data_IF_942924837302
#
_entry.id   IF_942924837302
#
_cell.length_a   1.000
_cell.length_b   1.000
_cell.length_c   1.000
_cell.angle_alpha   90.00
_cell.angle_beta   90.00
_cell.angle_gamma   90.00
#
_symmetry.space_group_name_H-M   'P 1'
#
loop_
_entity.id
_entity.type
_entity.pdbx_description
1 polymer ?
#
# COMPACT_ATOMS: atom_id res chain seq x y z
N UNK A 1 -29.89 33.35 20.75
CA UNK A 1 -29.36 32.11 20.40
C UNK A 1 -27.55 32.44 20.47
N UNK A 2 -26.98 33.24 20.25
CA UNK A 2 -25.70 33.40 20.11
C UNK A 2 -25.30 33.72 22.05
N UNK A 3 -25.88 34.66 21.90
CA UNK A 3 -25.67 35.09 23.43
C UNK A 3 -26.11 33.77 24.91
N UNK A 4 -26.98 32.91 25.01
CA UNK A 4 -27.19 31.32 25.12
C UNK A 4 -25.66 30.65 25.20
N UNK A 5 -25.24 30.69 23.63
CA UNK A 5 -24.51 29.78 23.42
C UNK A 5 -23.02 30.09 24.34
N UNK A 6 -22.88 32.10 24.12
CA UNK A 6 -21.80 32.27 25.32
C UNK A 6 -21.72 31.87 26.48
N UNK A 7 -23.13 32.17 27.09
CA UNK A 7 -23.27 31.76 28.72
C UNK A 7 -22.95 30.12 28.92
N UNK A 8 -23.70 29.69 28.35
CA UNK A 8 -23.26 27.69 28.54
C UNK A 8 -22.19 27.43 28.15
N UNK A 9 -21.36 28.09 27.00
CA UNK A 9 -19.61 27.67 26.89
C UNK A 9 -19.09 27.96 28.25
N UNK A 10 -19.29 29.17 29.02
CA UNK A 10 -18.55 29.74 30.43
C UNK A 10 -18.87 28.56 31.29
N UNK A 11 -20.33 28.52 31.57
CA UNK A 11 -20.97 27.77 32.52
C UNK A 11 -20.62 26.26 32.70
N UNK A 12 -19.88 25.94 30.99
CA UNK A 12 -19.46 24.13 31.08
C UNK A 12 -18.15 24.22 30.91
N UNK A 13 -17.37 25.28 31.15
CA UNK A 13 -15.60 25.28 30.80
C UNK A 13 -14.94 24.94 29.30
N UNK A 14 -16.65 24.78 28.02
CA UNK A 14 -15.92 24.96 27.41
C UNK A 14 -15.22 25.08 26.05
N UNK A 15 -14.13 24.17 25.13
CA UNK A 15 -13.13 24.73 24.24
C UNK A 15 -12.88 25.94 23.76
N UNK A 16 -11.84 26.76 23.43
CA UNK A 16 -11.87 27.95 22.87
C UNK A 16 -12.69 28.68 21.58
N UNK A 17 -12.00 27.45 20.87
CA UNK A 17 -12.61 27.33 19.51
C UNK A 17 -14.45 27.54 19.48
N UNK A 18 -15.18 26.49 20.70
CA UNK A 18 -16.51 26.59 20.71
C UNK A 18 -16.72 27.80 21.12
N UNK A 19 -16.19 28.94 21.82
CA UNK A 19 -16.54 30.28 22.16
C UNK A 19 -16.49 31.24 21.40
N UNK A 20 -15.37 31.00 20.68
CA UNK A 20 -15.21 31.80 19.29
C UNK A 20 -16.31 31.62 18.49
N UNK A 21 -17.03 30.06 17.75
CA UNK A 21 -17.82 30.20 17.03
C UNK A 21 -19.33 30.53 17.95
N UNK A 22 -19.43 30.63 19.00
CA UNK A 22 -20.77 31.76 19.97
C UNK A 22 -20.86 33.24 19.90
N UNK A 23 -19.52 33.63 19.91
CA UNK A 23 -19.12 34.74 20.09
C UNK A 23 -19.27 35.36 18.42
N UNK A 24 -18.90 34.54 17.48
CA UNK A 24 -19.64 34.71 15.56
C UNK A 24 -20.93 34.61 15.51
N UNK A 25 -21.72 33.85 16.33
CA UNK A 25 -23.18 33.66 16.13
C UNK A 25 -23.46 34.97 16.65
N UNK A 26 -23.28 35.51 17.58
CA UNK A 26 -23.90 36.36 18.56
C UNK A 26 -23.67 37.46 17.69
N UNK A 27 -22.72 37.86 16.78
CA UNK A 27 -22.47 39.17 16.13
C UNK A 27 -23.32 38.88 14.77
N UNK A 28 -23.44 37.87 14.18
CA UNK A 28 -24.07 37.97 13.14
C UNK A 28 -25.83 37.73 13.63
N UNK A 29 -26.39 37.50 14.57
CA UNK A 29 -27.77 37.43 15.10
C UNK A 29 -27.88 39.13 15.96
N UNK A 30 -26.77 40.24 16.20
CA UNK A 30 -26.92 41.17 16.16
C UNK A 30 -27.44 42.00 15.24
N UNK A 31 -26.15 41.85 13.99
CA UNK A 31 -26.04 42.36 12.27
C UNK A 31 -27.75 42.07 12.06
N UNK A 32 -28.02 40.68 12.38
CA UNK A 32 -29.37 40.26 11.72
C UNK A 32 -30.65 41.00 12.28
N UNK A 33 -30.75 41.49 13.91
CA UNK A 33 -31.70 42.29 14.48
C UNK A 33 -31.74 43.66 14.02
N UNK A 34 -30.39 44.70 14.11
CA UNK A 34 -29.74 46.07 13.53
C UNK A 34 -30.80 46.09 12.35
N UNK A 35 -30.32 45.05 11.12
CA UNK A 35 -31.14 45.00 10.02
C UNK A 35 -32.65 44.68 9.83
N UNK A 36 -33.35 44.15 11.01
CA UNK A 36 -34.75 43.99 11.04
C UNK A 36 -35.27 45.49 11.77
N UNK A 37 -34.67 46.04 12.06
CA UNK A 37 -35.29 47.57 12.64
C UNK A 37 -35.10 48.47 12.00
N UNK A 38 -34.47 48.61 10.76
CA UNK A 38 -34.31 49.75 9.95
C UNK A 38 -33.20 50.48 10.35
N UNK A 39 -32.18 50.27 10.79
CA UNK A 39 -31.02 51.12 11.39
C UNK A 39 -29.80 51.11 10.34
N UNK A 40 -29.79 50.62 9.25
CA UNK A 40 -29.13 50.09 8.41
C UNK A 40 -29.77 50.64 7.00
N UNK A 41 -29.38 51.83 6.47
CA UNK A 41 -29.48 52.22 4.99
C UNK A 41 -29.92 51.30 4.25
N UNK A 42 -30.68 51.32 3.30
CA UNK A 42 -30.78 50.52 2.05
C UNK A 42 -29.60 49.96 1.19
N UNK A 43 -28.78 51.36 1.16
CA UNK A 43 -27.32 50.79 0.82
C UNK A 43 -26.58 49.46 0.90
N UNK A 44 -26.28 49.96 2.38
CA UNK A 44 -25.70 49.51 3.54
C UNK A 44 -26.07 48.06 3.85
N UNK A 45 -27.17 47.43 3.59
CA UNK A 45 -28.12 46.53 3.80
C UNK A 45 -27.72 45.60 2.82
N UNK A 46 -27.60 46.34 1.22
CA UNK A 46 -27.63 45.57 0.14
C UNK A 46 -26.19 45.21 -0.12
N UNK A 47 -24.98 45.78 0.32
CA UNK A 47 -23.67 45.51 0.54
C UNK A 47 -23.62 44.49 1.40
N UNK A 48 -23.85 44.02 2.72
CA UNK A 48 -23.56 43.15 3.67
C UNK A 48 -24.46 41.61 3.46
N UNK A 49 -24.88 42.17 2.69
CA UNK A 49 -25.71 40.77 1.86
C UNK A 49 -25.17 39.99 0.92
N UNK A 50 -24.58 40.99 -0.25
CA UNK A 50 -23.48 40.57 -1.22
C UNK A 50 -22.46 40.01 -0.42
N UNK A 51 -21.45 40.51 0.56
CA UNK A 51 -20.32 40.21 1.19
C UNK A 51 -20.76 38.51 1.80
N UNK A 52 -22.20 38.73 2.35
CA UNK A 52 -22.04 38.08 3.04
C UNK A 52 -22.45 36.61 2.20
N UNK A 53 -23.14 36.55 0.99
CA UNK A 53 -23.20 35.43 0.40
C UNK A 53 -21.75 35.29 -0.22
N UNK A 54 -20.79 35.77 -1.35
CA UNK A 54 -18.89 35.77 -1.48
C UNK A 54 -18.66 35.04 -0.41
N UNK A 55 -19.39 35.75 1.05
CA UNK A 55 -18.26 34.61 2.20
C UNK A 55 -19.15 33.30 2.36
N UNK A 56 -20.67 32.94 2.15
CA UNK A 56 -20.41 32.02 2.16
C UNK A 56 -20.36 30.48 0.40
N UNK A 57 -20.18 31.31 -0.33
CA UNK A 57 -19.65 30.63 -1.49
C UNK A 57 -18.35 30.56 -1.29
N UNK A 58 -17.12 31.31 -0.60
CA UNK A 58 -16.09 30.60 -0.19
C UNK A 58 -16.27 29.15 0.92
N UNK A 59 -17.06 29.47 1.40
CA UNK A 59 -16.87 28.92 2.63
C UNK A 59 -17.35 27.24 2.11
N UNK A 60 -18.48 27.41 1.05
CA UNK A 60 -19.16 26.21 0.29
C UNK A 60 -17.78 25.51 -0.04
N UNK A 61 -16.99 26.33 -1.01
CA UNK A 61 -15.73 25.71 -1.53
C UNK A 61 -14.71 25.27 -0.50
N UNK A 62 -15.06 25.97 0.26
CA UNK A 62 -13.32 24.91 1.74
C UNK A 62 -14.09 23.89 1.68
N UNK A 63 -15.19 23.54 2.66
CA UNK A 63 -15.62 22.48 2.96
C UNK A 63 -15.87 21.87 2.17
N UNK A 64 -15.84 21.85 0.86
CA UNK A 64 -16.01 20.90 -0.21
C UNK A 64 -14.42 19.98 -0.87
N UNK A 65 -13.26 21.32 -0.67
CA UNK A 65 -11.67 21.16 -0.61
C UNK A 65 -11.37 20.61 0.22
N UNK A 66 -11.79 21.01 1.57
CA UNK A 66 -11.33 19.83 2.63
C UNK A 66 -12.04 18.69 3.30
N UNK A 67 -12.98 17.88 2.38
CA UNK A 67 -13.55 16.63 2.20
C UNK A 67 -12.92 16.00 0.99
N UNK A 68 -12.62 16.83 0.01
CA UNK A 68 -12.30 15.60 -1.33
C UNK A 68 -11.06 16.04 -1.64
N UNK A 69 -10.04 16.72 -0.47
CA UNK A 69 -8.15 16.48 -1.01
C UNK A 69 -7.88 14.79 -0.29
N UNK A 70 -8.82 15.10 1.26
CA UNK A 70 -8.12 13.29 1.37
C UNK A 70 -8.81 12.54 0.75
N UNK A 71 -10.18 12.26 0.49
CA UNK A 71 -10.13 11.41 -0.72
C UNK A 71 -9.60 10.72 -1.56
N UNK A 72 -9.44 12.14 -2.51
CA UNK A 72 -8.67 12.01 -3.81
C UNK A 72 -7.07 11.41 -3.37
N UNK A 73 -6.77 11.60 -2.09
CA UNK A 73 -5.36 11.00 -1.65
C UNK A 73 -5.49 9.94 -1.40
N UNK A 74 -6.34 9.35 -0.29
CA UNK A 74 -6.68 8.03 -0.41
C UNK A 74 -7.16 7.30 -1.53
N UNK A 75 -7.75 7.67 -2.18
CA UNK A 75 -8.07 7.13 -3.97
C UNK A 75 -6.62 6.33 -4.39
N UNK A 76 -5.94 7.77 -4.79
CA UNK A 76 -4.99 7.73 -5.46
C UNK A 76 -3.58 6.88 -4.44
N UNK A 77 -3.52 6.94 -2.75
CA UNK A 77 -2.81 5.78 -2.57
C UNK A 77 -3.42 4.54 -3.00
N UNK A 78 -4.62 4.26 -2.66
CA UNK A 78 -4.92 2.61 -3.12
C UNK A 78 -5.27 1.90 -4.50
N UNK A 79 -4.62 3.19 -5.24
CA UNK A 79 -4.66 2.52 -6.93
C UNK A 79 -3.17 2.25 -6.81
N UNK A 80 -2.01 3.53 -6.12
CA UNK A 80 -0.89 3.28 -6.54
C UNK A 80 -0.14 1.65 -5.84
N UNK A 81 -0.59 1.45 -4.17
CA UNK A 81 -0.24 0.59 -3.73
C UNK A 81 -0.45 -0.80 -4.28
N UNK A 82 -1.81 -1.35 -4.58
CA UNK A 82 -2.17 -2.37 -5.64
C UNK A 82 -1.18 -2.33 -6.57
N UNK A 83 -0.81 -1.93 -7.43
CA UNK A 83 0.90 -1.92 -8.37
C UNK A 83 1.79 -2.02 -6.84
N UNK A 84 2.35 -1.31 -5.80
CA UNK A 84 3.79 -1.68 -5.31
C UNK A 84 3.55 -3.14 -4.82
N UNK A 85 2.50 -3.27 -4.11
CA UNK A 85 1.65 -4.97 -3.49
C UNK A 85 2.02 -5.63 -4.59
N UNK A 86 1.97 -5.42 -5.71
CA UNK A 86 1.77 -6.64 -6.85
C UNK A 86 2.79 -6.66 -7.19
N UNK A 87 3.98 -5.79 -7.18
CA UNK A 87 5.09 -5.96 -7.36
C UNK A 87 6.18 -6.59 -6.15
N UNK A 88 6.15 -6.36 -4.82
CA UNK A 88 6.38 -6.92 -3.98
C UNK A 88 6.40 -8.12 -3.65
N UNK A 89 4.73 -8.73 -3.81
CA UNK A 89 4.50 -10.74 -4.18
C UNK A 89 5.26 -10.68 -5.20
N UNK A 90 5.90 -10.34 -6.69
CA UNK A 90 6.52 -10.43 -7.36
C UNK A 90 7.85 -10.86 -6.79
N UNK A 91 8.56 -9.77 -6.69
CA UNK A 91 9.25 -10.06 -5.77
C UNK A 91 9.92 -11.19 -4.25
N UNK A 92 9.06 -11.12 -3.60
CA UNK A 92 8.63 -12.78 -2.77
C UNK A 92 8.76 -13.93 -3.44
N UNK A 93 8.20 -13.89 -4.69
CA UNK A 93 8.33 -15.15 -5.07
C UNK A 93 9.50 -15.46 -5.36
N UNK A 94 10.33 -14.35 -6.23
CA UNK A 94 11.68 -14.70 -6.73
C UNK A 94 12.50 -14.93 -5.41
N UNK A 95 12.55 -14.24 -4.22
CA UNK A 95 13.09 -14.34 -2.73
C UNK A 95 12.84 -16.06 -2.64
N UNK A 96 11.99 -16.85 -2.14
CA UNK A 96 11.41 -18.05 -2.20
C UNK A 96 11.87 -18.79 -2.92
N UNK A 97 12.23 -18.49 -4.58
CA UNK A 97 12.27 -19.82 -5.34
C UNK A 97 14.15 -19.84 -5.23
N UNK A 98 14.88 -18.44 -4.96
CA UNK A 98 15.79 -18.85 -4.57
C UNK A 98 16.41 -19.40 -3.49
N UNK A 99 15.82 -18.65 -2.61
CA UNK A 99 16.18 -19.97 -1.45
C UNK A 99 15.78 -21.55 -1.59
N UNK A 100 14.86 -22.27 -2.31
CA UNK A 100 14.83 -23.30 -2.49
C UNK A 100 16.04 -23.75 -3.04
N UNK A 101 16.56 -23.09 -4.00
CA UNK A 101 17.87 -23.57 -4.29
C UNK A 101 19.13 -23.39 -4.06
N UNK A 102 18.87 -22.13 -3.16
CA UNK A 102 20.33 -22.04 -2.55
C UNK A 102 20.27 -21.76 -0.30
N UNK A 103 19.16 -22.53 -0.30
CA UNK A 103 19.03 -22.53 0.79
C UNK A 103 19.38 -21.16 1.69
N UNK A 104 19.57 -19.84 1.01
CA UNK A 104 19.89 -18.41 1.44
C UNK A 104 18.60 -17.80 1.01
N UNK A 105 18.79 -16.32 1.20
CA UNK A 105 17.93 -14.93 0.50
C UNK A 105 18.77 -14.11 0.12
N UNK A 106 18.94 -13.63 -0.91
CA UNK A 106 19.60 -12.25 -1.58
C UNK A 106 19.22 -10.99 -0.86
N UNK A 107 20.95 -10.28 -0.96
CA UNK A 107 20.60 -8.75 0.13
C UNK A 107 20.60 -7.71 -0.42
N UNK A 108 20.42 -7.89 -1.92
CA UNK A 108 20.20 -6.54 -2.83
C UNK A 108 19.36 -6.77 -3.77
N UNK A 109 18.97 -5.88 -4.54
CA UNK A 109 18.25 -5.89 -5.55
C UNK A 109 18.86 -6.14 -7.22
N UNK A 110 19.55 -5.83 -7.14
CA UNK A 110 20.87 -6.20 -8.71
C UNK A 110 21.13 -8.17 -8.60
N UNK A 111 21.26 -8.00 -7.15
CA UNK A 111 21.50 -9.68 -7.25
C UNK A 111 20.28 -10.11 -7.44
N UNK A 112 19.22 -10.03 -7.32
CA UNK A 112 18.16 -10.58 -7.30
C UNK A 112 17.40 -10.18 -8.62
N UNK A 113 17.56 -9.31 -9.20
CA UNK A 113 17.74 -9.35 -10.98
C UNK A 113 18.20 -9.88 -11.43
N UNK A 114 19.78 -9.86 -11.31
CA UNK A 114 20.71 -10.91 -12.12
C UNK A 114 20.13 -12.26 -11.77
N UNK A 115 19.77 -12.84 -10.87
CA UNK A 115 19.41 -14.52 -10.31
C UNK A 115 18.14 -14.49 -11.15
N UNK A 116 17.31 -13.49 -11.53
CA UNK A 116 15.81 -13.68 -12.42
C UNK A 116 15.80 -13.68 -14.08
N UNK A 117 16.70 -13.07 -13.99
CA UNK A 117 17.16 -12.54 -15.55
C UNK A 117 18.59 -13.24 -16.40
N UNK A 118 19.38 -13.92 -15.41
CA UNK A 118 20.65 -14.49 -16.38
C UNK A 118 20.74 -15.81 -15.03
N UNK A 119 19.93 -16.25 -14.69
CA UNK A 119 19.75 -18.03 -13.63
C UNK A 119 19.15 -18.91 -14.58
N UNK A 120 19.07 -20.29 -13.74
CA UNK A 120 18.44 -21.02 -13.93
C UNK A 120 18.02 -22.15 -12.55
N UNK A 121 16.49 -22.57 -12.74
CA UNK A 121 15.78 -23.12 -11.55
C UNK A 121 15.93 -24.36 -11.83
N UNK A 122 16.61 -25.65 -10.95
CA UNK A 122 16.45 -26.88 -11.04
C UNK A 122 14.95 -27.15 -11.05
N UNK A 123 14.42 -27.69 -11.99
CA UNK A 123 13.03 -28.42 -11.79
C UNK A 123 13.35 -29.88 -11.67
N UNK A 124 12.83 -30.90 -11.14
CA UNK A 124 12.43 -32.37 -11.36
C UNK A 124 11.15 -32.56 -11.99
N UNK A 125 11.86 -33.28 -13.33
CA UNK A 125 10.39 -33.70 -14.27
C UNK A 125 10.41 -35.09 -14.57
N UNK A 126 9.61 -35.58 -13.89
CA UNK A 126 9.28 -36.93 -14.45
C UNK A 126 8.75 -37.54 -15.82
N UNK A 127 9.99 -37.91 -16.38
CA UNK A 127 10.00 -38.57 -17.88
C UNK A 127 9.02 -39.79 -18.03
N UNK A 128 7.78 -40.41 -17.98
CA UNK A 128 6.90 -41.36 -18.36
C UNK A 128 6.11 -41.90 -17.58
N UNK A 129 4.87 -43.04 -17.02
CA UNK A 129 3.94 -42.64 -16.50
C UNK A 129 3.80 -44.54 -15.68
N UNK A 130 3.35 -44.00 -14.48
CA UNK A 130 3.20 -45.28 -13.29
C UNK A 130 2.63 -45.71 -13.73
N UNK A 131 2.35 -47.37 -14.33
CA UNK A 131 1.23 -48.27 -14.73
C UNK A 131 0.28 -48.53 -13.78
N UNK A 132 -0.52 -49.02 -13.84
CA UNK A 132 -1.64 -49.43 -13.36
C UNK A 132 -1.34 -50.64 -12.40
N UNK A 133 -1.39 -50.38 -11.55
CA UNK A 133 -0.79 -51.77 -10.37
C UNK A 133 0.75 -52.16 -10.09
N UNK A 134 1.72 -50.75 -9.76
CA UNK A 134 2.99 -50.35 -9.25
C UNK A 134 2.81 -49.43 -8.96
N UNK A 135 3.61 -49.36 -7.33
CA UNK A 135 4.24 -47.89 -6.80
C UNK A 135 5.05 -47.18 -7.71
N UNK A 136 5.31 -45.97 -7.44
CA UNK A 136 6.06 -44.81 -8.05
C UNK A 136 7.28 -45.14 -7.78
N UNK A 137 7.92 -45.74 -6.55
CA UNK A 137 9.10 -46.42 -6.53
C UNK A 137 9.44 -47.71 -7.78
N UNK A 138 8.35 -48.52 -7.91
CA UNK A 138 8.49 -49.83 -8.75
C UNK A 138 8.78 -49.16 -10.01
N UNK A 139 7.48 -48.59 -10.55
CA UNK A 139 7.93 -47.74 -11.85
C UNK A 139 9.29 -47.21 -12.34
N UNK A 140 10.30 -46.12 -11.26
CA UNK A 140 11.44 -46.31 -11.59
C UNK A 140 12.32 -46.89 -11.51
N UNK A 141 12.25 -48.12 -10.45
CA UNK A 141 13.24 -49.21 -10.69
C UNK A 141 13.25 -49.98 -11.97
N UNK A 142 11.87 -50.05 -12.65
CA UNK A 142 11.32 -50.92 -13.87
C UNK A 142 11.36 -50.33 -14.81
N UNK A 143 12.42 -48.76 -15.07
CA UNK A 143 12.44 -47.93 -15.73
C UNK A 143 11.16 -47.15 -16.63
N UNK A 144 9.89 -47.68 -16.09
CA UNK A 144 8.68 -47.39 -16.37
C UNK A 144 8.73 -45.82 -16.23
N UNK A 145 9.60 -45.11 -14.88
CA UNK A 145 9.32 -44.04 -14.46
C UNK A 145 10.72 -43.02 -14.14
N UNK A 146 11.31 -42.54 -15.36
CA UNK A 146 11.94 -41.35 -15.30
C UNK A 146 12.00 -40.40 -14.47
N UNK A 147 13.20 -40.11 -13.28
CA UNK A 147 12.87 -38.90 -12.76
C UNK A 147 14.39 -38.09 -13.25
N UNK A 148 14.23 -36.95 -13.79
CA UNK A 148 15.30 -36.39 -14.03
C UNK A 148 15.56 -34.87 -14.05
N UNK A 149 16.72 -34.24 -13.53
CA UNK A 149 16.75 -33.09 -13.36
C UNK A 149 17.13 -31.95 -14.42
N UNK A 150 16.25 -31.16 -14.76
CA UNK A 150 16.45 -30.40 -15.67
C UNK A 150 16.58 -28.52 -15.07
N UNK A 151 17.78 -27.91 -16.16
CA UNK A 151 17.22 -27.04 -15.99
C UNK A 151 16.70 -25.95 -16.47
N UNK A 152 15.58 -25.16 -15.97
CA UNK A 152 14.94 -24.08 -16.56
C UNK A 152 15.08 -22.45 -16.48
N UNK A 153 14.97 -21.30 -17.59
CA UNK A 153 15.37 -20.25 -16.72
C UNK A 153 14.69 -19.64 -15.64
N UNK A 154 14.90 -18.96 -14.81
CA UNK A 154 14.45 -18.46 -13.47
C UNK A 154 13.22 -18.00 -14.13
N UNK A 155 13.35 -16.84 -14.42
CA UNK A 155 11.88 -15.98 -14.83
C UNK A 155 10.89 -16.64 -15.47
N UNK A 156 10.90 -17.64 -16.51
CA UNK A 156 9.45 -18.32 -16.75
C UNK A 156 9.32 -19.36 -16.01
N UNK A 157 10.05 -19.86 -14.97
CA UNK A 157 9.54 -20.81 -13.98
C UNK A 157 8.97 -20.04 -13.03
N UNK A 158 9.58 -19.16 -12.33
CA UNK A 158 9.07 -18.31 -11.05
C UNK A 158 7.67 -17.60 -12.05
N UNK A 159 7.81 -16.88 -12.71
CA UNK A 159 6.43 -16.21 -13.35
C UNK A 159 5.74 -17.07 -14.29
N UNK A 160 5.65 -18.65 -13.84
CA UNK A 160 4.57 -19.48 -15.44
C UNK A 160 3.15 -18.69 -15.31
N UNK A 161 2.72 -19.37 -16.46
CA UNK A 161 1.11 -18.86 -16.60
C UNK A 161 -0.04 -18.80 -15.74
N UNK A 162 0.50 -19.57 -14.55
CA UNK A 162 -0.64 -19.95 -13.12
C UNK A 162 -0.29 -18.81 -12.35
N UNK A 163 0.74 -18.69 -12.35
CA UNK A 163 1.42 -17.45 -11.20
C UNK A 163 0.82 -15.91 -12.26
N UNK A 164 1.03 -15.98 -13.18
CA UNK A 164 0.78 -14.23 -14.16
C UNK A 164 -0.88 -14.36 -13.96
N UNK A 165 -1.97 -15.54 -14.12
CA UNK A 165 -3.59 -15.73 -14.11
C UNK A 165 -4.04 -14.89 -12.95
N UNK A 166 -3.34 -15.30 -11.57
CA UNK A 166 -4.32 -14.56 -10.77
C UNK A 166 -3.65 -13.05 -10.02
N UNK A 167 -2.98 -12.63 -10.83
CA UNK A 167 -2.42 -10.66 -11.07
C UNK A 167 -3.26 -9.95 -10.99
N UNK A 168 -3.46 -9.04 -10.30
CA UNK A 168 -4.59 -7.80 -10.64
C UNK A 168 -3.83 -6.81 -11.45
N UNK A 169 -2.56 -6.43 -11.25
CA UNK A 169 -2.02 -5.71 -12.45
C UNK A 169 -1.35 -6.47 -13.92
N UNK A 170 -0.99 -5.82 -14.58
CA UNK A 170 -0.18 -6.03 -15.81
C UNK A 170 1.37 -6.88 -15.24
N UNK A 171 2.05 -7.70 -15.58
CA UNK A 171 3.33 -7.90 -15.11
C UNK A 171 4.23 -7.60 -16.34
N UNK A 172 5.39 -6.85 -15.84
CA UNK A 172 6.70 -6.34 -16.58
C UNK A 172 7.54 -6.61 -15.74
N UNK A 173 8.87 -7.62 -15.94
CA UNK A 173 9.48 -7.67 -15.46
C UNK A 173 10.77 -6.87 -15.75
N UNK A 174 11.12 -6.00 -17.06
CA UNK A 174 11.92 -4.59 -16.90
C UNK A 174 11.63 -4.14 -15.73
N UNK A 175 10.68 -3.84 -15.20
CA UNK A 175 10.06 -2.93 -14.52
C UNK A 175 10.25 -3.65 -13.04
N UNK A 176 10.45 -4.64 -12.29
CA UNK A 176 10.34 -5.29 -11.09
C UNK A 176 10.78 -4.59 -10.41
N UNK A 177 12.17 -4.15 -10.53
CA UNK A 177 13.29 -3.69 -9.97
C UNK A 177 12.82 -2.33 -9.23
N UNK A 178 11.67 -2.16 -9.76
CA UNK A 178 11.43 0.00 -9.72
C UNK A 178 10.20 -0.04 -9.27
N UNK A 179 10.00 0.65 -7.86
CA UNK A 179 8.45 1.24 -7.00
C UNK A 179 7.82 1.78 -8.26
N UNK A 180 6.51 1.34 -8.71
CA UNK A 180 5.45 1.79 -9.38
C UNK A 180 5.53 3.32 -9.30
N UNK A 181 5.01 3.57 -10.39
CA UNK A 181 5.13 5.50 -10.19
C UNK A 181 6.45 6.63 -9.59
N UNK A 182 7.82 5.55 -9.55
CA UNK A 182 8.94 6.31 -9.27
C UNK A 182 10.18 6.15 -9.78
N UNK A 183 11.01 6.54 -9.49
CA UNK A 183 12.67 6.14 -10.57
C UNK A 183 13.22 5.13 -9.34
N UNK A 184 13.22 5.19 -8.16
CA UNK A 184 14.04 4.88 -7.27
C UNK A 184 13.35 3.22 -7.28
N UNK A 185 14.10 2.14 -6.93
CA UNK A 185 14.24 1.10 -6.75
C UNK A 185 13.84 0.30 -5.62
N UNK A 186 13.75 -0.67 -5.42
CA UNK A 186 13.12 -1.51 -3.91
C UNK A 186 14.17 -1.49 -2.70
N UNK A 187 14.20 -1.28 -1.74
CA UNK A 187 15.23 -1.79 -0.93
C UNK A 187 15.44 -3.42 -0.53
N UNK A 188 16.14 -4.24 -1.02
CA UNK A 188 16.39 -5.26 -0.14
C UNK A 188 17.63 -5.72 1.00
N UNK A 189 17.21 -6.44 1.76
CA UNK A 189 18.27 -6.97 2.83
C UNK A 189 17.80 -8.15 2.81
N UNK A 190 19.02 -9.08 3.48
CA UNK A 190 18.76 -10.39 3.73
C UNK A 190 20.10 -10.42 5.25
N UNK A 191 19.44 -11.31 6.10
CA UNK A 191 20.04 -11.75 7.10
C UNK A 191 20.04 -12.82 7.70
N UNK A 192 20.64 -13.89 8.35
CA UNK A 192 20.65 -14.97 9.56
C UNK A 192 20.30 -14.56 10.53
N UNK A 193 18.88 -14.85 11.14
CA UNK A 193 18.71 -15.11 13.02
C UNK A 193 18.68 -16.37 13.24
N UNK A 194 18.90 -16.09 14.79
CA UNK A 194 19.30 -17.74 15.54
C UNK A 194 17.56 -17.46 16.16
N UNK A 195 17.13 -18.52 16.02
CA UNK A 195 16.19 -19.40 16.45
C UNK A 195 15.85 -20.87 17.29
N UNK A 196 15.87 -20.65 18.54
CA UNK A 196 15.87 -21.72 19.40
C UNK A 196 17.56 -22.58 19.07
N UNK A 197 18.52 -21.69 18.98
CA UNK A 197 19.62 -22.66 18.09
C UNK A 197 19.64 -23.23 16.71
N UNK A 198 18.57 -22.87 15.90
CA UNK A 198 18.68 -22.56 14.51
C UNK A 198 18.40 -21.87 13.46
N UNK A 199 19.84 -21.67 12.52
CA UNK A 199 20.15 -20.60 12.11
C UNK A 199 18.93 -20.43 10.91
N UNK A 200 18.18 -19.83 10.48
CA UNK A 200 17.40 -19.52 9.64
C UNK A 200 17.38 -17.94 8.69
N UNK A 201 17.45 -18.14 7.80
CA UNK A 201 17.65 -16.61 7.03
C UNK A 201 16.81 -16.34 6.87
N UNK A 202 16.83 -15.00 6.66
CA UNK A 202 15.13 -14.08 6.77
C UNK A 202 15.54 -12.89 5.54
N UNK A 203 15.01 -12.04 5.02
CA UNK A 203 14.94 -10.60 4.15
C UNK A 203 13.73 -9.86 4.60
N UNK A 204 14.17 -9.00 3.95
CA UNK A 204 13.05 -7.95 3.68
C UNK A 204 13.49 -6.78 2.80
N UNK A 205 12.10 -6.84 1.82
CA UNK A 205 12.10 -5.89 0.89
C UNK A 205 11.04 -4.43 1.09
N UNK A 206 11.75 -3.28 1.07
CA UNK A 206 10.67 -2.01 1.14
C UNK A 206 10.71 -0.83 0.21
N UNK A 207 9.55 -0.50 0.23
CA UNK A 207 9.57 0.48 -0.88
C UNK A 207 10.34 1.65 -0.48
N UNK A 208 10.86 1.78 -1.13
CA UNK A 208 12.03 3.11 -0.73
C UNK A 208 11.30 4.76 -1.49
N UNK A 209 10.59 4.49 -2.13
CA UNK A 209 9.22 5.70 -2.75
C UNK A 209 8.01 5.70 -2.21
N UNK A 210 7.68 5.23 -1.02
CA UNK A 210 6.20 5.33 -0.69
C UNK A 210 5.43 6.66 -1.02
N UNK A 211 4.11 6.31 -1.23
CA UNK A 211 3.52 7.66 -1.82
C UNK A 211 2.80 8.32 -0.44
N UNK A 212 2.66 7.59 1.06
CA UNK A 212 2.43 8.14 1.78
C UNK A 212 3.30 7.27 2.89
N UNK A 213 4.30 8.45 3.23
CA UNK A 213 5.84 8.52 4.31
C UNK A 213 5.00 7.68 5.70
N UNK A 214 3.58 7.29 6.01
CA UNK A 214 3.40 7.08 7.37
C UNK A 214 2.69 5.52 7.28
N UNK A 215 3.00 4.24 5.75
CA UNK A 215 2.42 3.96 5.65
C UNK A 215 3.17 2.94 4.40
N UNK A 216 4.31 2.69 4.59
CA UNK A 216 5.92 2.02 3.67
C UNK A 216 5.16 0.82 3.92
N UNK A 217 5.21 0.38 2.44
CA UNK A 217 4.78 -1.31 1.91
C UNK A 217 5.98 -1.80 1.92
N UNK A 218 5.52 -3.32 2.56
CA UNK A 218 7.36 -3.81 2.94
C UNK A 218 6.85 -5.46 2.96
N UNK A 219 7.51 -6.59 2.53
CA UNK A 219 7.92 -7.91 2.94
C UNK A 219 8.53 -8.80 3.38
N UNK A 220 8.51 -9.44 4.30
CA UNK A 220 9.60 -10.18 5.15
C UNK A 220 9.65 -9.29 6.59
N UNK A 221 10.82 -10.03 6.64
CA UNK A 221 11.33 -9.29 8.30
C UNK A 221 12.52 -9.64 8.64
N UNK A 222 13.63 -8.82 8.99
CA UNK A 222 14.76 -9.26 9.51
C UNK A 222 15.38 -9.31 11.20
N UNK A 223 14.17 -9.78 11.57
CA UNK A 223 13.91 -10.06 12.75
C UNK A 223 13.29 -11.04 13.35
N UNK A 224 12.19 -11.22 11.95
CA UNK A 224 11.18 -12.79 12.21
C UNK A 224 11.24 -13.62 10.81
N UNK A 225 11.11 -14.47 11.24
CA UNK A 225 10.66 -15.87 9.85
C UNK A 225 9.75 -15.65 9.06
N UNK A 226 9.60 -14.32 9.02
CA UNK A 226 8.04 -14.24 8.30
C UNK A 226 8.29 -13.84 6.52
N UNK A 227 7.44 -14.45 5.57
CA UNK A 227 7.44 -13.73 4.56
C UNK A 227 6.14 -13.18 4.05
N UNK A 228 6.00 -12.47 5.19
CA UNK A 228 4.10 -11.91 4.81
C UNK A 228 4.57 -10.35 4.83
N UNK A 229 3.25 -10.23 3.69
CA UNK A 229 3.54 -8.43 3.40
C UNK A 229 2.60 -7.80 4.82
N UNK A 230 2.91 -6.51 4.61
CA UNK A 230 2.22 -5.81 5.65
C UNK A 230 0.87 -5.47 5.57
N UNK A 231 0.30 -5.61 4.68
CA UNK A 231 -0.79 -5.29 3.86
C UNK A 231 -1.81 -5.99 4.04
N UNK A 232 -1.84 -7.15 4.79
CA UNK A 232 -3.21 -7.99 5.03
C UNK A 232 -3.27 -8.90 3.92
N UNK A 233 -3.23 -10.21 4.08
CA UNK A 233 -3.52 -11.56 2.94
C UNK A 233 -4.65 -11.98 3.50
#
# INVERSE_FOLDING_TARGET
MGLALIIYGFANDQLPLFMLGAFAFLIVGVIATLSSLDIFSKGVRTIILFVMMAFSVVLIWLDYKAIKDPLDFQKEKQRRYQYVIQNLKDLRQAQMAYKSQYGKYLGSMDSLMDFINNDSILLIVSNGTVPDGMTQTQAIDSGYLAIDTSKAPAATTIFDQKYLSDRKVPFSLDSLAYVPFSTSMFTVEASIIERGKVKVPVFLITDAAPYDEMDVMMVGSLVDPTTAGNWGE
#
